data_IF_024835659097
#
_entry.id   IF_024835659097
#
_cell.length_a   1.000
_cell.length_b   1.000
_cell.length_c   1.000
_cell.angle_alpha   90.00
_cell.angle_beta   90.00
_cell.angle_gamma   90.00
#
_symmetry.space_group_name_H-M   'P 1'
#
loop_
_entity.id
_entity.type
_entity.pdbx_description
1 polymer ?
#
# COMPACT_ATOMS: atom_id res chain seq x y z
N UNK A 1 -44.05 -5.42 -9.67
CA UNK A 1 -43.98 -6.18 -9.23
C UNK A 1 -42.21 -6.57 -9.29
N UNK A 2 -41.29 -5.99 -9.47
CA UNK A 2 -39.92 -6.26 -10.17
C UNK A 2 -38.85 -6.33 -9.16
N UNK A 3 -38.61 -7.62 -8.26
CA UNK A 3 -37.55 -8.00 -7.62
C UNK A 3 -36.33 -7.42 -7.97
N UNK A 4 -35.30 -6.43 -7.47
CA UNK A 4 -34.04 -6.22 -7.89
C UNK A 4 -33.13 -7.25 -6.65
N UNK A 5 -32.77 -8.19 -6.97
CA UNK A 5 -31.78 -9.02 -6.70
C UNK A 5 -30.75 -8.47 -6.34
N UNK A 6 -30.29 -7.72 -5.38
CA UNK A 6 -28.48 -7.22 -5.28
C UNK A 6 -28.05 -8.76 -5.35
N UNK A 7 -27.13 -9.13 -6.68
CA UNK A 7 -25.86 -10.12 -6.27
C UNK A 7 -24.64 -9.06 -5.72
N UNK A 8 -24.04 -9.40 -4.40
CA UNK A 8 -22.94 -8.71 -4.05
C UNK A 8 -22.14 -10.05 -4.08
N UNK A 9 -20.96 -9.59 -5.38
CA UNK A 9 -20.22 -10.53 -5.89
C UNK A 9 -18.82 -10.42 -4.95
N UNK A 10 -18.19 -10.77 -3.91
CA UNK A 10 -17.25 -10.67 -2.69
C UNK A 10 -16.31 -11.08 -4.04
N UNK A 11 -15.11 -10.21 -4.28
CA UNK A 11 -13.35 -10.71 -4.89
C UNK A 11 -13.03 -11.37 -3.73
N UNK A 12 -13.28 -12.98 -3.72
CA UNK A 12 -12.76 -14.08 -2.90
C UNK A 12 -11.30 -14.49 -3.40
N UNK A 13 -10.11 -13.47 -3.57
CA UNK A 13 -8.85 -14.08 -4.05
C UNK A 13 -8.32 -15.25 -3.28
N UNK A 14 -8.49 -16.69 -3.70
CA UNK A 14 -8.47 -17.57 -2.69
C UNK A 14 -6.74 -18.10 -3.06
N UNK A 15 -6.36 -17.35 -1.88
CA UNK A 15 -4.88 -17.13 -1.11
C UNK A 15 -4.81 -18.49 -0.78
N UNK A 16 -3.07 -19.57 -1.09
CA UNK A 16 -3.51 -20.43 -0.64
C UNK A 16 -3.24 -20.26 0.94
N UNK A 17 -3.60 -21.92 1.74
CA UNK A 17 -4.17 -22.00 2.97
C UNK A 17 -3.56 -21.26 4.26
N UNK A 18 -3.49 -19.88 4.57
CA UNK A 18 -2.28 -19.03 5.34
C UNK A 18 -3.80 -17.98 5.83
N UNK A 19 -3.53 -17.99 7.50
CA UNK A 19 -4.14 -16.63 7.62
C UNK A 19 -3.80 -15.22 6.88
N UNK A 20 -4.94 -14.90 6.40
CA UNK A 20 -5.47 -13.41 5.52
C UNK A 20 -6.23 -12.46 6.28
N UNK A 21 -5.50 -11.26 6.97
CA UNK A 21 -6.58 -10.98 8.31
C UNK A 21 -7.00 -9.38 7.16
N UNK A 22 -7.79 -9.23 6.53
CA UNK A 22 -8.29 -8.04 5.85
C UNK A 22 -8.62 -6.43 7.21
N UNK A 23 -7.11 -5.89 7.01
CA UNK A 23 -6.97 -4.47 7.89
C UNK A 23 -8.26 -3.65 7.21
N UNK A 24 -8.06 -3.32 5.89
CA UNK A 24 -9.35 -2.44 5.41
C UNK A 24 -9.44 -2.72 3.88
N UNK A 25 -10.80 -2.72 3.14
CA UNK A 25 -11.24 -2.39 1.49
C UNK A 25 -11.85 -1.02 1.43
N UNK A 26 -10.75 -0.14 0.77
CA UNK A 26 -11.75 0.86 0.63
C UNK A 26 -12.36 1.23 -0.83
N UNK A 27 -12.77 -0.09 -1.47
CA UNK A 27 -14.11 -0.46 -2.41
C UNK A 27 -15.54 -1.19 -2.29
N UNK A 28 -15.46 -1.70 -0.94
CA UNK A 28 -16.55 -1.60 -0.21
C UNK A 28 -17.13 -0.83 0.99
N UNK A 29 -17.99 -1.22 1.38
CA UNK A 29 -18.35 0.04 2.36
C UNK A 29 -18.04 -0.49 3.93
N UNK A 30 -18.13 -2.19 4.01
CA UNK A 30 -18.22 -2.58 5.13
C UNK A 30 -17.29 -3.35 6.13
N UNK A 31 -16.10 -2.81 5.68
CA UNK A 31 -14.61 -3.07 6.43
C UNK A 31 -14.04 -1.50 6.23
N UNK A 32 -14.30 -0.31 5.97
CA UNK A 32 -13.60 1.11 5.75
C UNK A 32 -13.14 1.38 6.83
N UNK A 33 -11.72 1.79 7.07
CA UNK A 33 -11.58 2.14 8.24
C UNK A 33 -11.12 3.89 7.73
N UNK A 34 -11.69 4.67 9.20
CA UNK A 34 -11.09 6.45 8.79
C UNK A 34 -9.40 6.28 9.03
N UNK A 35 -8.84 7.18 8.21
CA UNK A 35 -7.70 7.11 7.83
C UNK A 35 -7.31 8.88 7.74
N UNK A 36 -6.59 8.97 8.69
CA UNK A 36 -5.70 10.41 8.65
C UNK A 36 -4.60 10.91 8.22
N UNK A 37 -4.12 12.26 7.84
CA UNK A 37 -2.67 12.11 7.22
C UNK A 37 -2.39 12.87 8.40
N UNK A 38 -0.97 12.35 8.75
CA UNK A 38 0.02 13.58 9.32
C UNK A 38 0.98 13.71 8.64
N UNK A 39 1.63 15.32 8.62
CA UNK A 39 2.84 16.17 7.52
C UNK A 39 3.54 16.45 8.52
N UNK A 40 4.73 16.57 7.73
CA UNK A 40 5.90 16.86 8.47
C UNK A 40 5.74 18.51 9.34
N UNK A 41 5.92 18.15 10.74
CA UNK A 41 5.75 19.42 11.76
C UNK A 41 7.26 19.97 11.93
N UNK A 42 8.17 19.13 11.88
CA UNK A 42 9.42 19.59 12.20
C UNK A 42 10.26 20.30 11.69
N UNK A 43 10.43 21.49 12.20
CA UNK A 43 11.95 22.76 12.03
C UNK A 43 11.43 23.31 10.47
N UNK A 44 10.53 23.27 10.49
CA UNK A 44 9.93 24.67 8.93
C UNK A 44 9.23 22.89 7.89
N UNK A 45 9.50 22.15 8.52
CA UNK A 45 8.93 21.52 7.01
C UNK A 45 7.20 22.08 6.48
N UNK A 46 7.16 21.93 5.08
CA UNK A 46 5.87 22.28 4.45
C UNK A 46 5.04 21.54 4.24
N UNK A 47 5.56 20.06 3.93
CA UNK A 47 4.89 19.18 3.45
C UNK A 47 4.09 18.66 3.75
N UNK A 48 2.56 18.10 2.72
CA UNK A 48 1.51 18.79 3.07
C UNK A 48 0.66 17.31 2.17
N UNK A 49 -0.19 16.53 2.72
CA UNK A 49 -1.03 15.73 2.00
C UNK A 49 -2.48 15.47 2.44
N UNK A 50 -3.08 15.38 1.48
CA UNK A 50 -4.73 14.77 1.84
C UNK A 50 -4.85 13.41 1.17
N UNK A 51 -6.45 13.02 2.35
CA UNK A 51 -6.91 11.46 1.93
C UNK A 51 -7.90 12.17 1.37
N UNK A 52 -8.78 10.83 0.29
CA UNK A 52 -9.88 11.33 -0.69
C UNK A 52 -10.47 10.08 -0.74
N UNK A 53 -11.33 9.42 0.16
CA UNK A 53 -12.20 8.38 -0.14
C UNK A 53 -13.14 8.48 -1.12
N UNK A 54 -12.94 7.47 -2.52
CA UNK A 54 -13.56 7.22 -3.85
C UNK A 54 -14.03 6.02 -3.34
N UNK A 55 -15.12 6.00 -2.98
CA UNK A 55 -15.86 4.72 -2.14
C UNK A 55 -16.18 3.64 -3.79
N UNK A 56 -15.85 4.38 -5.03
CA UNK A 56 -16.24 3.76 -6.32
C UNK A 56 -15.03 2.97 -6.85
N UNK A 57 -14.34 2.72 -6.00
CA UNK A 57 -12.49 2.23 -6.15
C UNK A 57 -11.34 2.27 -4.94
N UNK A 58 -10.91 3.19 -4.23
CA UNK A 58 -10.13 2.88 -3.09
C UNK A 58 -9.77 4.63 -2.90
N UNK A 59 -9.03 4.83 -1.88
CA UNK A 59 -8.53 5.55 -1.60
C UNK A 59 -7.77 6.56 -1.81
N UNK A 60 -7.70 7.57 -2.06
CA UNK A 60 -6.77 8.85 -2.78
C UNK A 60 -5.77 9.28 -1.80
N UNK A 61 -4.50 9.26 -1.90
CA UNK A 61 -3.70 10.01 -0.94
C UNK A 61 -2.54 10.59 -1.73
N UNK A 62 -2.49 12.28 -1.93
CA UNK A 62 -1.72 12.44 -2.63
C UNK A 62 -1.24 13.65 -2.04
N UNK A 63 -0.47 14.72 -2.05
CA UNK A 63 0.79 15.59 -1.88
C UNK A 63 1.96 15.85 -2.30
N UNK A 64 2.14 17.03 -1.68
CA UNK A 64 3.87 17.60 -1.69
C UNK A 64 4.83 17.02 -0.72
N UNK A 65 5.97 16.50 -0.84
CA UNK A 65 6.84 16.56 0.23
C UNK A 65 7.79 17.29 -0.36
N UNK A 66 8.01 18.44 0.59
CA UNK A 66 8.75 19.43 0.46
C UNK A 66 10.26 19.45 1.07
N UNK A 67 11.43 20.00 0.41
CA UNK A 67 12.37 20.12 0.87
C UNK A 67 12.69 21.18 2.46
N UNK A 68 13.13 20.51 3.60
CA UNK A 68 13.30 21.22 4.58
C UNK A 68 14.50 21.72 4.68
N UNK A 69 14.34 23.10 4.52
CA UNK A 69 15.76 23.54 3.88
C UNK A 69 16.50 23.60 5.85
N UNK A 70 16.39 23.75 6.70
CA UNK A 70 17.40 23.13 7.79
C UNK A 70 18.30 22.47 7.64
N UNK A 71 17.50 20.86 7.92
CA UNK A 71 18.20 19.70 7.04
C UNK A 71 18.15 19.71 6.36
N UNK A 72 18.55 20.30 5.06
CA UNK A 72 18.82 20.12 3.55
C UNK A 72 18.35 18.58 3.92
N UNK A 73 17.61 18.34 3.56
CA UNK A 73 16.77 17.01 4.09
C UNK A 73 15.05 16.75 3.23
N UNK A 74 14.30 16.37 2.90
CA UNK A 74 13.09 15.95 2.45
C UNK A 74 12.23 16.12 3.94
N UNK A 75 11.23 16.55 4.12
CA UNK A 75 10.12 15.72 4.78
C UNK A 75 9.58 14.69 4.94
N UNK A 76 8.47 14.81 5.15
CA UNK A 76 7.52 13.16 5.37
C UNK A 76 5.85 13.73 5.05
N UNK A 77 5.21 12.70 4.56
CA UNK A 77 4.06 12.86 4.62
C UNK A 77 3.66 11.28 4.98
N UNK A 78 2.44 11.21 6.27
CA UNK A 78 1.98 9.65 6.89
C UNK A 78 0.40 9.82 6.48
N UNK A 79 0.12 8.49 5.98
CA UNK A 79 -1.38 7.94 5.74
C UNK A 79 -1.55 7.35 7.17
N UNK A 80 -2.31 7.01 7.83
CA UNK A 80 -2.85 6.46 9.47
C UNK A 80 -4.17 6.03 9.51
N UNK A 81 -4.33 5.00 9.66
CA UNK A 81 -5.80 4.42 10.64
C UNK A 81 -6.04 5.44 11.66
N UNK A 82 -7.44 5.95 11.35
CA UNK A 82 -7.37 7.78 12.60
C UNK A 82 -7.57 6.44 14.13
N UNK A 83 -7.32 7.36 15.03
CA UNK A 83 -7.88 7.10 16.60
C UNK A 83 -6.79 5.79 16.65
N UNK A 84 -7.52 4.97 17.92
CA UNK A 84 -7.09 3.60 18.41
C UNK A 84 -7.93 2.59 18.27
N UNK A 85 -7.76 2.27 17.03
CA UNK A 85 -8.52 0.99 16.58
C UNK A 85 -7.97 -0.24 17.01
N UNK A 86 -8.37 -1.47 16.81
CA UNK A 86 -8.01 -2.73 17.22
C UNK A 86 -8.12 -3.78 16.23
N UNK A 87 -6.74 -4.09 15.65
CA UNK A 87 -6.84 -5.57 14.92
C UNK A 87 -6.45 -6.35 15.00
N UNK A 88 -7.05 -7.20 15.43
CA UNK A 88 -6.96 -8.55 15.87
C UNK A 88 -6.76 -9.88 14.80
N UNK A 89 -5.63 -10.93 15.05
CA UNK A 89 -5.20 -11.73 14.77
C UNK A 89 -3.79 -11.55 13.35
N UNK A 90 -3.57 -10.30 13.71
CA UNK A 90 -1.92 -9.89 12.97
C UNK A 90 -1.15 -11.06 13.33
N UNK A 91 -0.68 -11.18 14.65
CA UNK A 91 0.07 -12.57 15.31
C UNK A 91 0.16 -13.58 14.82
N UNK A 92 -0.77 -14.21 13.56
CA UNK A 92 -1.22 -15.27 13.13
C UNK A 92 -0.55 -15.14 11.20
N UNK A 93 -0.03 -13.66 10.88
CA UNK A 93 0.18 -13.77 9.61
C UNK A 93 1.69 -13.25 9.14
N UNK A 94 2.66 -13.02 8.72
CA UNK A 94 3.81 -13.38 8.33
C UNK A 94 4.14 -11.93 7.82
N UNK A 95 3.13 -11.20 7.51
CA UNK A 95 3.62 -9.34 7.14
C UNK A 95 2.58 -8.76 6.58
N UNK A 96 2.71 -7.73 6.05
CA UNK A 96 1.54 -6.68 5.79
C UNK A 96 1.77 -6.37 4.17
N UNK A 97 0.47 -5.89 3.58
CA UNK A 97 0.62 -5.54 2.34
C UNK A 97 -0.34 -4.78 2.00
N UNK A 98 0.15 -4.08 1.30
CA UNK A 98 -0.70 -2.96 0.30
C UNK A 98 -0.75 -2.72 -1.02
N UNK A 99 -1.81 -2.65 -1.60
CA UNK A 99 -2.46 -3.00 -2.48
C UNK A 99 -2.52 -1.22 -3.52
N UNK A 100 -1.81 -1.18 -4.17
CA UNK A 100 -2.06 0.20 -4.66
C UNK A 100 -1.98 0.01 -6.41
N UNK A 101 -2.60 1.06 -7.15
CA UNK A 101 -3.20 1.57 -8.34
C UNK A 101 -1.84 1.97 -8.87
N UNK A 102 -1.42 1.07 -9.86
CA UNK A 102 0.32 2.40 -10.20
C UNK A 102 -0.32 3.01 -11.74
N UNK A 103 -1.62 2.93 -12.05
CA UNK A 103 -1.76 3.37 -13.62
C UNK A 103 -2.26 4.71 -13.39
N UNK A 104 -1.77 5.44 -12.49
CA UNK A 104 -2.24 7.28 -12.48
C UNK A 104 -1.81 8.09 -11.54
N UNK A 105 -0.61 7.63 -10.99
CA UNK A 105 0.07 8.07 -10.26
C UNK A 105 1.85 8.18 -10.05
N UNK A 106 2.20 9.16 -9.75
CA UNK A 106 3.70 9.71 -9.52
C UNK A 106 4.22 8.82 -8.68
N UNK A 107 4.57 7.08 -8.68
CA UNK A 107 5.43 6.69 -7.22
C UNK A 107 6.71 6.84 -7.37
N UNK A 108 6.72 8.00 -7.64
CA UNK A 108 8.42 9.15 -7.82
C UNK A 108 8.99 8.74 -6.33
N UNK A 109 8.10 8.52 -5.14
CA UNK A 109 8.12 8.60 -3.54
C UNK A 109 8.29 6.94 -3.37
N UNK A 110 8.76 5.92 -3.82
CA UNK A 110 9.37 4.76 -4.03
C UNK A 110 10.30 4.91 -3.18
N UNK A 111 11.04 3.61 -2.69
CA UNK A 111 10.41 2.70 -1.50
C UNK A 111 9.31 3.83 -0.31
N UNK A 112 8.18 3.16 0.09
CA UNK A 112 7.46 3.21 1.21
C UNK A 112 7.54 2.66 2.00
N UNK A 113 7.28 3.55 3.50
CA UNK A 113 7.90 2.73 4.98
C UNK A 113 6.10 2.30 5.47
N UNK A 114 5.91 1.53 5.70
CA UNK A 114 4.77 0.29 7.02
C UNK A 114 5.01 1.23 8.15
N UNK A 115 4.35 2.08 8.68
CA UNK A 115 4.55 1.90 10.30
C UNK A 115 3.17 1.47 11.37
N UNK A 116 4.08 0.78 12.11
CA UNK A 116 2.95 0.10 13.52
C UNK A 116 2.93 0.47 14.39
N UNK A 117 1.87 0.97 15.19
CA UNK A 117 1.72 1.47 16.32
C UNK A 117 1.22 0.59 17.50
N UNK A 118 1.96 0.57 18.36
CA UNK A 118 1.61 -1.18 19.49
C UNK A 118 1.13 -0.69 20.83
N UNK A 119 1.92 1.02 20.91
CA UNK A 119 2.03 1.18 22.62
C UNK A 119 3.30 1.37 23.23
N UNK A 120 4.07 -0.14 22.63
CA UNK A 120 5.48 -0.18 23.08
C UNK A 120 6.02 0.65 23.77
N UNK A 121 7.42 0.61 24.80
CA UNK A 121 8.09 1.15 24.79
C UNK A 121 9.37 1.05 25.19
N UNK A 122 10.47 1.78 24.89
CA UNK A 122 11.93 1.06 24.71
C UNK A 122 12.27 1.42 26.56
N UNK A 123 13.48 0.52 26.80
CA UNK A 123 13.81 0.47 28.18
C UNK A 123 13.81 1.62 28.60
N UNK A 124 14.35 2.34 28.00
CA UNK A 124 14.63 3.88 28.24
C UNK A 124 13.38 5.12 28.31
N UNK A 125 12.10 4.12 28.18
CA UNK A 125 10.49 4.57 28.22
C UNK A 125 10.19 6.07 27.04
N UNK A 126 11.04 5.51 25.80
CA UNK A 126 10.62 6.22 24.49
C UNK A 126 9.24 5.60 24.10
N UNK A 127 8.36 6.33 23.42
CA UNK A 127 7.07 5.31 22.79
C UNK A 127 8.02 4.93 21.68
N UNK A 128 7.54 3.94 20.88
CA UNK A 128 7.82 3.01 19.37
C UNK A 128 7.04 3.31 18.97
N UNK A 129 7.27 3.39 17.46
CA UNK A 129 6.16 3.19 16.25
C UNK A 129 7.71 2.07 16.02
N UNK A 130 6.86 1.22 15.20
CA UNK A 130 7.46 -0.22 13.93
C UNK A 130 7.64 0.21 12.64
N UNK A 131 8.28 0.19 12.14
CA UNK A 131 8.73 1.17 10.97
C UNK A 131 9.52 -0.27 9.90
N UNK A 132 9.03 -0.42 8.50
CA UNK A 132 9.19 -1.70 7.74
C UNK A 132 9.41 -1.14 6.42
N UNK A 133 9.87 -1.43 5.60
CA UNK A 133 10.07 -0.50 3.86
C UNK A 133 9.71 -1.97 3.33
N UNK A 134 8.85 -0.61 2.60
CA UNK A 134 8.05 -2.02 1.64
C UNK A 134 8.36 -1.96 0.05
N UNK A 135 8.33 -3.53 0.10
CA UNK A 135 9.01 -3.91 -1.59
C UNK A 135 7.89 -4.47 -2.13
N UNK A 136 8.34 -3.91 -3.40
CA UNK A 136 6.94 -4.64 -4.47
C UNK A 136 7.21 -5.69 -5.18
N UNK A 137 6.37 -6.23 -4.84
CA UNK A 137 6.40 -7.97 -4.83
C UNK A 137 5.41 -8.58 -6.14
N UNK A 138 3.95 -7.78 -6.59
CA UNK A 138 3.33 -8.47 -7.41
C UNK A 138 2.80 -7.49 -8.16
N UNK A 139 2.89 -7.52 -9.82
CA UNK A 139 1.94 -6.82 -10.72
C UNK A 139 0.66 -7.44 -10.65
N UNK A 140 -0.43 -6.98 -11.07
CA UNK A 140 -1.26 -7.77 -11.45
C UNK A 140 -2.26 -7.01 -12.24
N UNK A 141 -1.65 -6.55 -14.05
CA UNK A 141 -2.66 -6.44 -15.24
C UNK A 141 -3.88 -6.87 -15.48
N UNK A 142 -4.89 -5.66 -14.76
CA UNK A 142 -6.34 -5.59 -14.99
C UNK A 142 -6.72 -5.48 -16.29
N UNK A 143 -6.99 -5.95 -17.07
CA UNK A 143 -7.21 -5.65 -18.33
C UNK A 143 -9.14 -5.48 -18.73
N UNK A 144 -9.93 -4.82 -19.20
CA UNK A 144 -11.10 -4.94 -19.21
C UNK A 144 -11.31 -4.83 -20.73
N UNK A 145 -11.58 -6.34 -21.05
CA UNK A 145 -12.02 -6.76 -22.51
C UNK A 145 -13.37 -6.24 -22.55
N UNK A 146 -13.91 -5.49 -23.70
CA UNK A 146 -14.84 -4.71 -24.31
C UNK A 146 -14.95 -5.93 -25.02
N UNK A 147 -16.16 -6.59 -24.49
CA UNK A 147 -16.72 -8.15 -25.30
C UNK A 147 -17.74 -7.30 -26.06
N UNK A 148 -17.53 -7.06 -27.17
CA UNK A 148 -18.75 -7.26 -28.65
C UNK A 148 -19.34 -5.51 -28.64
N UNK A 149 -18.55 -4.68 -29.22
CA UNK A 149 -18.78 -3.18 -29.86
C UNK A 149 -19.47 -3.78 -31.64
N UNK A 150 -20.74 -4.10 -31.51
CA UNK A 150 -21.84 -4.25 -32.30
C UNK A 150 -23.60 -3.85 -32.19
N UNK A 151 -23.57 -2.92 -31.62
CA UNK A 151 -25.01 -2.37 -31.27
C UNK A 151 -25.06 -1.41 -30.33
N UNK A 152 -25.52 -0.28 -31.37
CA UNK A 152 -26.16 1.50 -30.29
C UNK A 152 -26.90 1.00 -29.50
N UNK A 153 -26.29 1.08 -27.93
CA UNK A 153 -27.85 1.64 -26.77
C UNK A 153 -27.06 2.26 -25.91
N UNK A 154 -27.67 2.94 -25.09
CA UNK A 154 -26.98 3.55 -24.08
C UNK A 154 -25.95 3.17 -22.84
N UNK A 155 -24.94 3.33 -22.81
CA UNK A 155 -24.17 2.77 -22.28
C UNK A 155 -23.93 3.36 -20.43
N UNK A 156 -25.13 2.50 -19.89
CA UNK A 156 -24.98 3.16 -17.79
C UNK A 156 -24.01 2.01 -17.40
N UNK A 157 -22.60 2.24 -16.75
CA UNK A 157 -22.13 1.96 -15.83
C UNK A 157 -21.02 0.41 -16.29
N UNK A 158 -19.98 0.37 -16.18
CA UNK A 158 -19.05 -0.52 -16.02
C UNK A 158 -18.84 -1.39 -15.01
N UNK A 159 -19.42 -2.36 -14.87
CA UNK A 159 -19.16 -2.77 -13.38
C UNK A 159 -17.74 -3.85 -13.49
N UNK A 160 -17.21 -3.33 -12.34
CA UNK A 160 -15.84 -4.12 -11.76
C UNK A 160 -15.97 -5.64 -10.92
N UNK A 161 -17.12 -6.24 -12.19
CA UNK A 161 -17.26 -7.73 -11.47
C UNK A 161 -17.12 -8.85 -12.76
N UNK A 162 -16.58 -8.07 -13.60
CA UNK A 162 -15.47 -9.47 -15.07
C UNK A 162 -14.22 -9.36 -14.79
N UNK A 163 -13.74 -9.20 -14.02
CA UNK A 163 -12.33 -8.85 -14.30
C UNK A 163 -11.76 -10.36 -13.84
N UNK A 164 -11.16 -10.70 -15.11
CA UNK A 164 -10.10 -12.21 -15.20
C UNK A 164 -8.74 -11.37 -14.66
N UNK A 165 -8.29 -11.78 -13.69
CA UNK A 165 -6.79 -11.68 -13.26
C UNK A 165 -5.78 -12.61 -13.97
N UNK A 166 -4.96 -12.20 -14.85
CA UNK A 166 -3.90 -12.74 -15.99
C UNK A 166 -2.75 -12.98 -15.16
N UNK A 167 -2.20 -13.80 -14.49
CA UNK A 167 -0.99 -14.04 -13.37
C UNK A 167 0.12 -14.53 -14.37
N UNK A 168 -0.01 -13.94 -15.87
CA UNK A 168 0.81 -14.50 -16.97
C UNK A 168 1.92 -13.39 -16.63
N UNK A 169 2.86 -13.09 -16.27
CA UNK A 169 4.03 -12.06 -16.04
C UNK A 169 5.20 -13.04 -15.85
N UNK A 170 5.89 -13.42 -16.66
CA UNK A 170 7.28 -14.04 -16.55
C UNK A 170 7.97 -13.80 -15.63
N UNK A 171 8.65 -14.82 -15.01
CA UNK A 171 9.71 -15.11 -14.18
C UNK A 171 10.98 -14.23 -14.46
N UNK A 172 10.79 -13.77 -14.88
CA UNK A 172 11.97 -12.26 -15.18
C UNK A 172 12.82 -11.52 -14.31
N UNK A 173 12.17 -11.41 -13.40
CA UNK A 173 12.91 -10.74 -12.54
C UNK A 173 13.14 -11.15 -11.27
N UNK A 174 13.42 -12.62 -10.89
CA UNK A 174 13.77 -13.65 -9.39
C UNK A 174 14.92 -13.76 -9.42
N UNK A 175 15.84 -13.87 -10.48
CA UNK A 175 17.08 -14.92 -10.84
C UNK A 175 18.24 -13.08 -10.36
N UNK A 176 18.00 -12.11 -10.25
CA UNK A 176 18.82 -11.25 -10.23
C UNK A 176 19.02 -10.54 -8.71
N UNK A 177 18.20 -10.66 -7.44
CA UNK A 177 18.22 -10.26 -6.28
C UNK A 177 18.44 -10.36 -5.00
N UNK A 178 19.59 -11.80 -5.29
CA UNK A 178 20.61 -12.41 -4.30
C UNK A 178 22.19 -11.81 -4.03
N UNK A 179 22.51 -10.79 -5.03
CA UNK A 179 23.79 -10.40 -5.71
C UNK A 179 23.96 -8.97 -5.14
N UNK A 180 24.03 -8.09 -4.48
CA UNK A 180 24.44 -7.26 -3.81
C UNK A 180 22.96 -5.93 -3.44
N UNK A 181 22.08 -5.76 -2.96
CA UNK A 181 21.54 -4.40 -2.08
C UNK A 181 22.21 -3.20 -2.44
N UNK A 182 22.46 -2.79 -3.30
CA UNK A 182 22.94 -1.84 -4.05
C UNK A 182 21.88 -1.22 -4.68
N UNK A 183 21.06 -0.25 -3.96
CA UNK A 183 19.73 0.79 -4.33
C UNK A 183 20.53 1.43 -5.45
N UNK A 184 19.52 0.93 -6.57
CA UNK A 184 19.10 1.62 -7.85
C UNK A 184 17.55 1.27 -8.31
N UNK A 185 17.05 2.00 -7.58
CA UNK A 185 15.95 2.51 -8.84
C UNK A 185 16.82 3.37 -9.90
N UNK A 186 16.39 2.79 -11.61
CA UNK A 186 17.33 2.92 -12.52
C UNK A 186 16.32 4.06 -12.46
N UNK A 187 16.44 5.88 -12.41
CA UNK A 187 15.98 6.79 -12.96
C UNK A 187 15.64 7.05 -14.24
N UNK A 188 16.12 5.75 -14.90
CA UNK A 188 15.56 5.86 -16.92
C UNK A 188 15.13 5.22 -17.32
N UNK A 189 14.04 4.40 -16.29
CA UNK A 189 12.90 3.65 -16.51
C UNK A 189 12.15 4.73 -17.56
N UNK A 190 12.75 4.65 -18.79
CA UNK A 190 11.61 5.51 -19.98
C UNK A 190 10.85 4.68 -20.59
N UNK A 191 9.46 4.76 -19.60
CA UNK A 191 8.26 4.45 -20.38
C UNK A 191 8.23 4.56 -21.63
N UNK A 192 8.77 3.47 -22.50
CA UNK A 192 8.83 3.86 -23.68
C UNK A 192 7.06 3.78 -24.34
N UNK A 193 6.64 4.96 -24.66
CA UNK A 193 5.61 5.91 -25.25
C UNK A 193 5.46 4.50 -26.48
N UNK A 194 4.57 3.56 -26.04
CA UNK A 194 4.54 2.50 -27.50
C UNK A 194 2.89 3.24 -28.10
N UNK A 195 2.85 3.54 -28.71
CA UNK A 195 1.26 3.72 -29.74
C UNK A 195 0.51 3.78 -29.41
N UNK A 196 0.10 5.28 -29.82
CA UNK A 196 -1.74 5.86 -29.66
C UNK A 196 -2.03 4.88 -30.43
N UNK A 197 -2.56 3.77 -30.16
CA UNK A 197 -3.80 3.13 -30.88
C UNK A 197 -4.98 1.75 -30.30
N UNK A 198 -5.74 3.00 -29.73
CA UNK A 198 -7.20 2.34 -28.85
C UNK A 198 -6.50 1.54 -28.02
N UNK A 199 -5.99 2.15 -27.07
CA UNK A 199 -5.54 1.29 -25.69
C UNK A 199 -7.02 1.06 -24.42
N UNK A 200 -7.32 0.09 -24.54
CA UNK A 200 -7.98 -0.22 -23.88
C UNK A 200 -7.54 -0.03 -22.13
N UNK A 201 -7.69 0.88 -21.59
CA UNK A 201 -7.04 1.89 -20.45
C UNK A 201 -7.07 0.41 -18.77
N UNK A 202 -5.93 -0.65 -18.96
CA UNK A 202 -5.83 -1.75 -18.09
C UNK A 202 -5.56 -0.68 -17.13
N UNK A 203 -5.72 -1.85 -15.38
CA UNK A 203 -5.65 -0.86 -14.58
C UNK A 203 -4.56 -1.93 -13.68
N UNK A 204 -2.73 -1.62 -13.56
CA UNK A 204 -2.19 -2.15 -13.21
C UNK A 204 -2.53 -2.26 -11.19
N UNK A 205 -2.28 -2.97 -10.87
CA UNK A 205 -2.29 -3.28 -9.08
C UNK A 205 -0.82 -3.68 -8.67
N UNK A 206 -0.19 -2.85 -7.82
CA UNK A 206 0.94 -3.23 -7.40
C UNK A 206 1.24 -4.13 -5.58
N UNK A 207 1.28 -4.93 -4.99
CA UNK A 207 1.82 -5.29 -4.15
C UNK A 207 2.76 -4.91 -3.72
N UNK A 208 2.48 -3.73 -2.64
CA UNK A 208 3.65 -3.35 -1.52
C UNK A 208 3.86 -4.34 -0.22
N UNK A 209 4.89 -4.97 0.17
CA UNK A 209 4.77 -6.04 1.20
C UNK A 209 6.04 -5.58 2.18
N UNK A 210 6.22 -5.95 3.57
CA UNK A 210 6.77 -5.73 4.22
C UNK A 210 6.26 -7.21 5.41
N UNK A 211 7.98 -8.02 5.70
CA UNK A 211 7.26 -8.97 6.62
C UNK A 211 7.52 -8.67 7.65
N UNK A 212 6.37 -9.05 8.62
CA UNK A 212 7.38 -8.44 10.31
C UNK A 212 8.50 -8.36 10.76
N UNK A 213 9.58 -9.35 10.58
CA UNK A 213 10.20 -9.43 11.06
C UNK A 213 11.64 -8.39 10.54
N UNK A 214 10.89 -7.60 8.97
CA UNK A 214 11.72 -6.41 9.23
C UNK A 214 11.54 -5.33 9.48
N UNK A 215 10.58 -5.58 10.66
CA UNK A 215 10.23 -4.03 11.51
C UNK A 215 11.25 -3.54 12.46
N UNK A 216 11.68 -2.44 12.41
CA UNK A 216 12.34 -1.89 13.21
C UNK A 216 12.10 -0.80 14.06
N UNK A 217 12.09 -0.95 15.61
CA UNK A 217 11.42 0.15 16.70
C UNK A 217 12.12 1.56 16.08
N UNK A 218 11.54 2.29 15.81
CA UNK A 218 12.21 3.69 16.04
C UNK A 218 11.26 4.84 17.31
N UNK A 219 11.53 5.58 16.85
CA UNK A 219 11.39 6.98 17.77
C UNK A 219 11.62 8.09 16.91
N UNK A 220 11.09 8.96 16.53
CA UNK A 220 11.42 10.08 15.73
C UNK A 220 11.74 9.84 14.37
N UNK A 221 11.35 9.16 13.91
CA UNK A 221 12.52 8.54 12.65
C UNK A 221 13.93 7.88 13.11
N UNK A 222 14.24 7.90 14.17
CA UNK A 222 15.52 6.75 14.53
C UNK A 222 15.65 5.72 15.16
N UNK A 223 16.34 4.88 14.96
CA UNK A 223 16.33 3.29 15.02
C UNK A 223 16.37 3.62 16.86
N UNK A 224 15.46 2.95 17.59
CA UNK A 224 15.62 2.64 18.98
C UNK A 224 16.42 1.25 19.35
N UNK A 225 17.91 0.78 19.74
CA UNK A 225 18.28 -0.01 19.86
C UNK A 225 17.66 -1.16 21.05
N UNK A 226 17.06 -0.50 21.85
CA UNK A 226 16.95 -0.85 23.29
C UNK A 226 15.15 -1.08 23.12
N UNK A 227 14.63 -1.27 21.55
CA UNK A 227 13.11 -1.07 21.36
C UNK A 227 12.50 -2.66 21.60
N UNK A 228 11.60 -2.91 22.07
CA UNK A 228 11.08 -4.50 21.79
C UNK A 228 10.92 -5.10 20.45
N UNK A 229 10.89 -5.97 20.22
CA UNK A 229 10.97 -6.74 18.74
C UNK A 229 9.45 -6.74 18.10
N UNK A 230 8.86 -6.59 17.59
CA UNK A 230 7.55 -6.58 16.89
C UNK A 230 6.81 -8.25 16.71
N UNK A 231 6.90 -8.80 17.93
CA UNK A 231 6.91 -10.10 18.20
C UNK A 231 5.14 -10.34 18.14
N UNK A 232 4.49 -11.74 17.95
CA UNK A 232 3.13 -11.52 18.14
C UNK A 232 2.49 -11.25 19.29
N UNK A 233 2.88 -11.28 20.29
CA UNK A 233 2.07 -10.45 21.72
C UNK A 233 2.24 -8.61 21.42
N UNK A 234 3.00 -8.31 20.84
CA UNK A 234 2.93 -6.61 20.41
C UNK A 234 2.11 -6.35 18.94
N UNK A 235 2.01 -7.29 17.88
CA UNK A 235 1.41 -7.26 16.83
C UNK A 235 0.00 -7.44 17.45
N UNK A 236 -0.74 -7.96 18.15
CA UNK A 236 -2.24 -8.37 18.95
C UNK A 236 -2.43 -6.68 19.63
N UNK A 237 -1.78 -6.28 19.81
CA UNK A 237 -1.57 -4.62 20.88
C UNK A 237 -1.64 -3.70 19.80
N UNK A 238 -1.75 -3.66 18.35
CA UNK A 238 -1.51 -2.85 17.15
C UNK A 238 -2.52 -2.20 17.35
N UNK A 239 -2.76 -0.34 17.11
CA UNK A 239 -3.70 0.02 16.98
C UNK A 239 -4.17 1.06 16.22
N UNK A 240 -2.33 1.42 15.64
CA UNK A 240 -2.23 1.87 14.16
C UNK A 240 -1.62 1.60 13.46
N UNK A 241 -2.05 1.32 12.09
CA UNK A 241 -1.09 1.18 10.95
C UNK A 241 -1.40 2.38 10.08
N UNK A 242 -0.31 2.84 9.75
CA UNK A 242 0.18 3.65 8.52
C UNK A 242 1.28 3.37 7.42
N UNK A 243 1.00 4.32 6.42
CA UNK A 243 1.76 4.33 5.17
C UNK A 243 2.29 5.48 5.26
N UNK A 244 4.03 5.56 4.99
CA UNK A 244 4.89 6.88 4.98
C UNK A 244 5.34 6.62 4.10
N UNK A 245 5.94 8.09 3.34
CA UNK A 245 7.00 8.68 2.69
C UNK A 245 8.43 8.97 2.94
N UNK A 246 8.75 8.62 4.09
CA UNK A 246 9.99 8.99 4.65
C UNK A 246 11.31 7.79 4.11
N UNK A 247 11.03 6.88 3.71
CA UNK A 247 12.04 5.54 3.23
C UNK A 247 12.34 6.23 1.93
N UNK A 248 11.74 7.29 0.90
CA UNK A 248 12.02 7.58 -0.48
C UNK A 248 13.48 8.45 -0.57
N UNK A 249 13.62 9.38 0.59
CA UNK A 249 14.55 10.51 0.66
C UNK A 249 14.27 11.47 -0.63
N UNK A 250 13.50 11.27 -0.97
CA UNK A 250 12.69 12.40 -2.14
C UNK A 250 12.07 13.19 -1.96
N UNK A 251 12.16 14.52 -2.39
CA UNK A 251 10.75 15.43 -2.25
C UNK A 251 10.63 15.36 -3.75
N UNK A 252 8.79 15.45 -3.59
CA UNK A 252 8.25 15.67 -4.93
C UNK A 252 6.56 15.67 -4.72
N UNK A 253 5.82 15.80 -5.67
CA UNK A 253 4.25 15.59 -5.86
C UNK A 253 4.28 14.24 -5.92
N UNK A 254 3.07 13.68 -4.95
CA UNK A 254 3.08 11.77 -5.36
C UNK A 254 1.63 11.87 -5.10
N UNK A 255 1.12 10.90 -5.53
CA UNK A 255 -0.51 10.52 -5.56
C UNK A 255 -0.46 8.98 -6.06
N UNK A 256 -1.00 8.45 -4.91
CA UNK A 256 -1.90 6.97 -4.28
C UNK A 256 -2.95 6.26 -4.41
N UNK A 257 -3.11 5.18 -5.00
CA UNK A 257 -4.58 5.11 -5.32
C UNK A 257 -4.46 3.52 -4.33
N UNK A 258 -4.68 4.12 -2.81
CA UNK A 258 -4.57 3.03 -2.12
C UNK A 258 -5.87 1.94 -1.97
N UNK A 259 -5.96 0.89 -2.67
CA UNK A 259 -6.80 -0.32 -3.00
C UNK A 259 -7.73 -0.99 -1.65
N UNK A 260 -6.84 -1.59 -0.74
CA UNK A 260 -6.75 -2.12 0.21
C UNK A 260 -5.33 -2.28 1.10
N UNK A 261 -5.69 -2.73 2.40
CA UNK A 261 -4.51 -3.34 3.20
C UNK A 261 -5.04 -4.56 4.09
N UNK A 262 -3.99 -5.37 3.70
CA UNK A 262 -3.78 -7.01 4.32
C UNK A 262 -2.73 -7.10 5.50
N UNK A 263 -3.02 -8.02 5.92
CA UNK A 263 -2.10 -8.94 6.72
C UNK A 263 -2.21 -10.30 5.90
N UNK A 264 -0.96 -10.91 5.79
CA UNK A 264 -1.22 -12.25 5.22
C UNK A 264 0.31 -12.92 5.11
N UNK A 265 0.68 -13.93 4.90
CA UNK A 265 1.56 -15.02 5.10
C UNK A 265 2.40 -14.62 3.75
N UNK A 266 3.78 -14.77 3.82
CA UNK A 266 4.18 -14.90 2.53
C UNK A 266 4.15 -16.11 1.79
N UNK A 267 3.86 -16.01 0.30
CA UNK A 267 3.56 -17.10 -0.29
C UNK A 267 4.85 -18.00 -0.92
N UNK A 268 6.33 -17.24 -0.32
CA UNK A 268 7.00 -17.45 -0.75
C UNK A 268 7.56 -18.88 0.39
N UNK A 269 6.84 -19.00 1.22
CA UNK A 269 7.26 -19.88 2.39
C UNK A 269 6.27 -21.12 1.93
N UNK A 270 5.82 -21.68 1.11
CA UNK A 270 5.31 -23.00 0.73
C UNK A 270 5.89 -23.83 -0.49
N UNK A 271 7.14 -23.19 -0.60
CA UNK A 271 7.77 -24.22 -1.27
C UNK A 271 8.40 -25.74 -0.70
#
# INVERSE_FOLDING_TARGET
MMNKVWSVFALCVMMANGAVVEITDFTSSDNVRDMNTVDDPVMGGSSHSTSTLNPSCCLIWEGMVEEVWFLESPGFCILETSGRQSFPGLSTTSGVSFFVSANKGDMSLLPLTAQITTGSMSVRGRPITYEGILMARKHYTISVQDDDFYGEKDVEGVSLENLEFNTDIDDCYSSELEKENSYWYDDDATVKEENEGGGGGGVTVVELYAPWTSFEGTFRGQKVMDAPPLNALELEKTYRIGLSTYASHKAGSFRLELIKIVAGNDESDSS
#
